data_IF_507871134727
#
_entry.id   IF_507871134727
#
_cell.length_a   1.000
_cell.length_b   1.000
_cell.length_c   1.000
_cell.angle_alpha   90.00
_cell.angle_beta   90.00
_cell.angle_gamma   90.00
#
_symmetry.space_group_name_H-M   'P 1'
#
loop_
_entity.id
_entity.type
_entity.pdbx_description
1 polymer ?
#
# COMPACT_ATOMS: atom_id res chain seq x y z
N UNK A 1 5.12 -18.52 -1.37
CA UNK A 1 4.85 -18.42 -2.69
C UNK A 1 3.98 -17.49 -3.05
N UNK A 2 4.43 -16.49 -4.40
CA UNK A 2 3.44 -16.04 -4.96
C UNK A 2 2.05 -16.74 -5.47
N UNK A 3 0.64 -16.55 -5.39
CA UNK A 3 -0.39 -17.31 -6.16
C UNK A 3 -0.23 -16.48 -7.46
N UNK A 4 0.47 -16.76 -8.33
CA UNK A 4 0.38 -15.86 -9.70
C UNK A 4 -0.48 -16.53 -10.66
N UNK A 5 -1.92 -16.50 -11.15
CA UNK A 5 -2.28 -16.95 -12.24
C UNK A 5 -1.55 -17.41 -13.50
N UNK A 6 -2.11 -18.33 -14.22
CA UNK A 6 -1.65 -18.62 -15.10
C UNK A 6 -1.69 -17.20 -16.28
N UNK A 7 -0.41 -17.05 -16.62
CA UNK A 7 -0.72 -15.56 -17.63
C UNK A 7 -0.09 -14.24 -17.05
N UNK A 8 -0.68 -14.16 -15.88
CA UNK A 8 -0.87 -12.98 -15.31
C UNK A 8 0.83 -12.10 -15.34
N UNK A 9 1.78 -12.88 -15.76
CA UNK A 9 3.06 -12.14 -16.34
C UNK A 9 2.74 -11.83 -17.73
N UNK A 10 2.32 -11.69 -18.82
CA UNK A 10 1.54 -11.33 -19.40
C UNK A 10 0.34 -10.45 -20.05
N UNK A 11 0.13 -9.90 -19.04
CA UNK A 11 -0.54 -9.27 -18.53
C UNK A 11 -0.31 -7.93 -19.04
N UNK A 12 -1.17 -6.82 -19.78
CA UNK A 12 -0.58 -5.52 -20.00
C UNK A 12 -1.86 -4.69 -20.22
N UNK A 13 -0.97 -3.84 -19.70
CA UNK A 13 -1.95 -2.08 -18.74
C UNK A 13 -3.48 -2.01 -19.62
N UNK A 14 -2.83 -2.23 -21.04
CA UNK A 14 -3.49 -1.47 -22.18
C UNK A 14 -4.69 -2.64 -22.44
N UNK A 15 -5.11 -3.92 -21.75
CA UNK A 15 -6.19 -4.47 -21.74
C UNK A 15 -7.04 -3.66 -20.86
N UNK A 16 -6.81 -3.43 -20.21
CA UNK A 16 -7.78 -2.24 -18.70
C UNK A 16 -8.39 -1.22 -19.47
N UNK A 17 -7.32 -0.31 -20.34
CA UNK A 17 -7.42 1.00 -20.32
C UNK A 17 -8.35 1.82 -20.85
N UNK A 18 -9.91 0.61 -20.86
CA UNK A 18 -11.42 1.22 -21.39
C UNK A 18 -11.78 1.09 -19.90
N UNK A 19 -11.22 0.99 -18.72
CA UNK A 19 -12.03 1.37 -17.47
C UNK A 19 -11.41 2.06 -16.78
N UNK A 20 -10.18 2.61 -17.09
CA UNK A 20 -9.54 3.59 -16.63
C UNK A 20 -10.06 4.95 -16.01
N UNK A 21 -11.24 5.56 -16.87
CA UNK A 21 -12.21 6.61 -16.47
C UNK A 21 -11.53 7.79 -16.50
N UNK A 22 -10.62 8.25 -17.62
CA UNK A 22 -9.93 9.19 -17.57
C UNK A 22 -8.52 9.54 -16.00
N UNK A 23 -8.14 8.49 -16.33
CA UNK A 23 -6.81 8.22 -15.87
C UNK A 23 -5.72 7.70 -17.07
N UNK A 24 -4.85 7.77 -16.78
CA UNK A 24 -3.63 7.67 -18.16
C UNK A 24 -2.80 6.93 -17.17
N UNK A 25 -2.15 5.78 -17.63
CA UNK A 25 -1.30 5.02 -17.04
C UNK A 25 0.27 4.42 -17.56
N UNK A 26 1.04 4.80 -16.79
CA UNK A 26 2.20 4.14 -18.37
C UNK A 26 3.49 2.84 -16.73
N UNK A 27 4.14 2.15 -17.85
CA UNK A 27 5.19 1.62 -16.53
C UNK A 27 6.43 1.99 -16.76
N UNK A 28 7.23 2.14 -15.94
CA UNK A 28 8.42 2.52 -15.89
C UNK A 28 8.89 1.58 -15.07
N UNK A 29 10.41 1.33 -15.16
CA UNK A 29 11.62 0.92 -15.02
C UNK A 29 12.43 0.80 -13.81
N UNK A 30 12.52 0.52 -12.61
CA UNK A 30 13.29 0.66 -11.70
C UNK A 30 14.32 -0.24 -11.35
N UNK A 31 15.31 -0.05 -10.46
CA UNK A 31 16.02 -1.22 -10.02
C UNK A 31 15.76 -1.07 -8.10
N UNK A 32 16.09 -2.38 -7.81
CA UNK A 32 16.03 -2.44 -6.49
C UNK A 32 17.24 -2.23 -5.76
N UNK A 33 17.86 -2.25 -4.55
CA UNK A 33 19.06 -2.41 -3.63
C UNK A 33 20.02 -3.40 -4.27
N UNK A 34 19.03 -4.05 -4.87
CA UNK A 34 20.53 -5.26 -5.32
C UNK A 34 20.32 -5.39 -6.70
N UNK A 35 20.07 -4.56 -7.13
CA UNK A 35 20.13 -4.69 -8.89
C UNK A 35 19.05 -5.49 -9.42
N UNK A 36 18.23 -6.00 -8.90
CA UNK A 36 16.73 -6.40 -9.75
C UNK A 36 15.75 -5.78 -10.19
N UNK A 37 15.63 -5.95 -11.54
CA UNK A 37 14.66 -4.91 -12.14
C UNK A 37 13.27 -5.20 -11.96
N UNK A 38 12.92 -4.14 -11.34
CA UNK A 38 11.24 -3.93 -11.18
C UNK A 38 10.44 -2.86 -12.05
N UNK A 39 9.19 -3.70 -11.98
CA UNK A 39 8.43 -2.44 -12.57
C UNK A 39 7.32 -1.99 -11.82
N UNK A 40 7.06 -0.72 -12.44
CA UNK A 40 6.07 0.24 -11.34
C UNK A 40 5.13 1.29 -12.63
N UNK A 41 3.42 0.71 -12.29
CA UNK A 41 2.47 1.33 -12.88
C UNK A 41 2.59 3.16 -12.70
N UNK A 42 2.60 3.63 -13.11
CA UNK A 42 2.30 4.94 -12.95
C UNK A 42 1.01 5.59 -13.20
N UNK A 43 0.06 6.14 -12.33
CA UNK A 43 -1.25 6.66 -13.07
C UNK A 43 -1.42 8.06 -12.63
N UNK A 44 -1.72 9.08 -13.42
CA UNK A 44 -2.24 10.01 -13.31
C UNK A 44 -3.82 10.49 -14.07
N UNK A 45 -4.75 11.13 -13.00
CA UNK A 45 -5.80 11.62 -13.04
C UNK A 45 -5.64 12.61 -15.03
N UNK A 46 -6.30 12.74 -15.73
CA UNK A 46 -6.53 13.25 -16.92
C UNK A 46 -7.36 14.65 -16.47
N UNK A 47 -6.48 15.82 -15.60
CA UNK A 47 -7.34 16.73 -15.28
C UNK A 47 -7.88 17.51 -17.15
N UNK A 48 -8.72 17.97 -17.05
CA UNK A 48 -9.49 18.80 -17.68
C UNK A 48 -9.33 20.08 -17.12
N UNK A 49 -8.24 20.62 -17.84
CA UNK A 49 -7.49 22.25 -18.15
C UNK A 49 -8.15 23.59 -16.42
N UNK A 50 -7.42 23.20 -15.74
CA UNK A 50 -7.02 24.09 -14.61
C UNK A 50 -5.99 25.31 -14.95
N UNK A 51 -6.31 26.11 -15.21
CA UNK A 51 -5.14 26.96 -15.23
C UNK A 51 -4.16 27.29 -14.89
N UNK A 52 -3.18 27.33 -15.39
CA UNK A 52 -1.46 26.83 -15.80
C UNK A 52 -1.06 27.80 -14.07
N UNK A 53 -1.48 29.26 -13.35
CA UNK A 53 -1.06 30.18 -12.66
C UNK A 53 -1.05 29.37 -11.21
N UNK A 54 -1.54 28.27 -10.40
CA UNK A 54 -1.18 27.85 -9.27
C UNK A 54 -0.64 26.62 -8.98
N UNK A 55 0.70 27.05 -8.22
CA UNK A 55 1.73 25.42 -7.77
C UNK A 55 0.87 24.92 -6.63
N UNK A 56 -0.10 23.44 -7.57
CA UNK A 56 -0.62 23.09 -6.52
C UNK A 56 0.40 22.04 -6.23
N UNK A 57 -0.14 21.44 -4.61
CA UNK A 57 0.20 20.70 -3.85
C UNK A 57 0.43 19.25 -4.69
N UNK A 58 1.27 18.50 -4.42
CA UNK A 58 1.30 17.32 -5.44
C UNK A 58 1.71 15.87 -4.07
N UNK A 59 0.44 15.14 -4.36
CA UNK A 59 -0.04 14.11 -3.62
C UNK A 59 0.55 12.64 -4.40
N UNK A 60 1.38 11.95 -4.35
CA UNK A 60 1.97 10.80 -4.43
C UNK A 60 1.74 9.52 -3.52
N UNK A 61 1.13 8.95 -4.46
CA UNK A 61 0.20 7.47 -3.42
C UNK A 61 1.32 6.25 -4.15
N UNK A 62 1.70 5.65 -2.97
CA UNK A 62 2.19 4.60 -3.24
C UNK A 62 2.03 3.19 -2.74
N UNK A 63 1.41 2.24 -4.11
CA UNK A 63 0.69 1.35 -3.42
C UNK A 63 1.41 -0.66 -3.89
N UNK A 64 1.38 -0.91 -2.33
CA UNK A 64 1.97 -1.85 -1.96
C UNK A 64 0.78 -2.99 -2.30
N UNK A 65 0.58 -4.01 -3.42
CA UNK A 65 -0.52 -4.66 -3.87
C UNK A 65 -0.42 -5.83 -2.38
N UNK A 66 -1.47 -6.62 -2.67
CA UNK A 66 -1.47 -7.73 -1.95
C UNK A 66 -1.16 -9.26 -2.74
N UNK A 67 -1.22 -10.43 -2.19
CA UNK A 67 -0.75 -11.58 -2.94
C UNK A 67 -1.64 -11.85 -3.68
N UNK A 68 -0.55 -12.45 -4.81
CA UNK A 68 -1.57 -12.77 -6.04
C UNK A 68 -2.00 -12.13 -6.85
N UNK A 69 -2.20 -12.19 -8.40
CA UNK A 69 -2.39 -11.66 -9.32
C UNK A 69 -1.12 -10.78 -9.48
N UNK A 70 -1.53 -9.72 -10.69
CA UNK A 70 -0.36 -8.42 -11.48
C UNK A 70 -0.82 -7.11 -11.05
N UNK A 71 -0.43 -6.27 -11.47
CA UNK A 71 -0.74 -4.65 -11.27
C UNK A 71 -1.70 -4.21 -12.50
N UNK A 72 -1.97 -4.64 -13.68
CA UNK A 72 -2.89 -4.67 -14.50
C UNK A 72 -4.37 -4.73 -14.37
N UNK A 73 -4.58 -6.04 -13.51
CA UNK A 73 -6.10 -5.98 -13.53
C UNK A 73 -6.70 -5.36 -12.30
N UNK A 74 -5.45 -4.56 -11.43
CA UNK A 74 -5.69 -3.54 -10.28
C UNK A 74 -6.15 -1.93 -10.68
N UNK A 75 -5.73 -1.65 -12.00
CA UNK A 75 -5.99 -0.80 -12.05
C UNK A 75 -6.95 0.15 -12.57
N UNK A 76 -8.18 -0.70 -12.58
CA UNK A 76 -9.73 -0.22 -12.93
C UNK A 76 -9.72 0.29 -10.96
N UNK A 77 -9.42 -0.25 -9.98
CA UNK A 77 -10.39 0.34 -8.91
C UNK A 77 -9.18 1.30 -8.63
N UNK A 78 -7.77 1.31 -8.24
CA UNK A 78 -7.20 2.37 -8.85
C UNK A 78 -7.50 3.42 -8.97
N UNK A 79 -7.76 3.57 -10.38
CA UNK A 79 -8.12 4.46 -11.47
C UNK A 79 -8.96 5.13 -10.22
N UNK A 80 -10.52 4.62 -10.11
CA UNK A 80 -11.71 5.03 -9.58
C UNK A 80 -10.97 5.49 -8.56
N UNK A 81 -10.53 5.28 -7.44
CA UNK A 81 -9.92 5.79 -6.02
C UNK A 81 -9.20 7.19 -6.40
N UNK A 82 -8.48 6.79 -7.19
CA UNK A 82 -7.42 8.00 -8.16
C UNK A 82 -8.02 9.49 -8.32
N UNK A 83 -9.19 9.06 -9.13
CA UNK A 83 -9.95 9.86 -9.90
C UNK A 83 -10.98 10.55 -8.93
N UNK A 84 -11.47 9.94 -8.01
CA UNK A 84 -12.41 10.11 -6.53
C UNK A 84 -11.72 11.03 -5.82
N UNK A 85 -10.49 10.84 -5.32
CA UNK A 85 -9.62 11.77 -4.74
C UNK A 85 -9.13 13.05 -5.19
N UNK A 86 -8.75 12.93 -6.55
CA UNK A 86 -8.08 14.31 -7.50
C UNK A 86 -9.32 14.94 -7.77
N UNK A 87 -10.63 14.44 -7.44
CA UNK A 87 -11.93 15.60 -7.68
C UNK A 87 -12.80 16.14 -6.96
N UNK A 88 -12.12 15.77 -5.17
CA UNK A 88 -12.31 16.20 -4.33
C UNK A 88 -11.58 17.15 -3.60
N UNK A 89 -10.24 17.00 -4.48
CA UNK A 89 -8.88 17.94 -3.99
C UNK A 89 -8.23 18.44 -5.21
N UNK A 90 -7.93 19.53 -5.09
CA UNK A 90 -7.13 20.60 -5.84
C UNK A 90 -5.58 20.40 -6.13
N UNK A 91 -5.41 19.42 -6.08
CA UNK A 91 -3.73 19.12 -6.12
C UNK A 91 -3.56 17.87 -7.04
N UNK A 92 -1.88 18.21 -7.75
CA UNK A 92 -1.70 17.07 -8.57
C UNK A 92 -1.41 15.32 -7.99
N UNK A 93 -2.44 14.89 -8.49
CA UNK A 93 -2.11 13.00 -7.88
C UNK A 93 -1.28 12.57 -8.98
N UNK A 94 -0.21 11.41 -8.42
CA UNK A 94 0.47 10.38 -8.68
C UNK A 94 -0.04 9.32 -7.82
N UNK A 95 -0.59 8.48 -8.72
CA UNK A 95 -0.26 6.68 -8.09
C UNK A 95 0.69 5.89 -8.76
N UNK A 96 1.74 5.75 -7.98
CA UNK A 96 2.98 4.47 -8.18
C UNK A 96 2.13 3.21 -7.82
N UNK A 97 2.20 2.07 -8.57
CA UNK A 97 2.16 0.62 -8.22
C UNK A 97 3.56 -0.18 -8.38
N UNK A 98 3.49 -0.51 -7.24
CA UNK A 98 5.27 -1.03 -6.90
C UNK A 98 4.57 -2.83 -8.35
N UNK A 99 5.26 -3.39 -8.72
CA UNK A 99 5.08 -4.70 -9.15
C UNK A 99 6.43 -5.51 -8.35
N UNK A 100 6.12 -6.10 -7.13
CA UNK A 100 7.50 -7.10 -6.52
C UNK A 100 8.58 -7.89 -7.54
N UNK A 101 9.08 -7.88 -7.28
CA UNK A 101 10.15 -8.97 -7.93
C UNK A 101 9.56 -10.47 -8.11
N UNK A 102 9.39 -11.15 -9.32
CA UNK A 102 8.73 -11.94 -9.44
C UNK A 102 7.32 -12.23 -9.34
N UNK A 103 6.83 -10.66 -9.38
CA UNK A 103 5.48 -10.16 -10.26
C UNK A 103 5.30 -9.89 -11.20
N UNK A 104 4.14 -10.25 -11.96
CA UNK A 104 4.27 -9.37 -13.38
C UNK A 104 5.37 -9.26 -14.39
N UNK A 105 5.80 -7.76 -15.38
CA UNK A 105 7.22 -7.64 -15.68
C UNK A 105 8.56 -7.62 -14.46
N UNK A 106 8.41 -7.63 -13.38
CA UNK A 106 9.25 -7.76 -12.76
C UNK A 106 10.27 -9.21 -12.77
N UNK A 107 11.76 -8.83 -12.83
CA UNK A 107 12.26 -9.78 -12.41
C UNK A 107 12.87 -11.18 -11.25
N UNK A 108 13.24 -11.51 -11.10
CA UNK A 108 13.50 -12.46 -9.55
C UNK A 108 12.90 -13.06 -9.28
N UNK A 109 13.05 -13.44 -8.16
CA UNK A 109 11.79 -14.42 -7.12
C UNK A 109 11.60 -13.72 -6.20
N UNK A 110 10.20 -14.20 -6.23
CA UNK A 110 9.55 -13.08 -4.54
C UNK A 110 10.11 -13.96 -3.15
N UNK A 111 10.70 -13.50 -2.41
CA UNK A 111 11.44 -13.63 -0.92
C UNK A 111 11.18 -12.28 0.08
N UNK A 112 11.04 -12.31 1.25
CA UNK A 112 11.03 -11.66 1.63
C UNK A 112 11.95 -10.34 1.88
N UNK A 113 12.88 -10.82 2.19
CA UNK A 113 14.29 -10.47 2.31
C UNK A 113 14.34 -8.99 0.99
N UNK A 114 13.80 -9.89 -0.30
CA UNK A 114 13.85 -9.31 -1.48
C UNK A 114 13.26 -8.14 -1.58
N UNK A 115 11.65 -8.46 -1.27
CA UNK A 115 10.79 -7.88 -1.21
C UNK A 115 10.76 -6.60 -0.32
N UNK A 116 11.60 -6.55 0.82
CA UNK A 116 11.43 -5.48 1.76
C UNK A 116 12.89 -4.51 1.26
N UNK A 117 13.92 -5.07 0.03
CA UNK A 117 14.99 -4.33 -0.78
C UNK A 117 13.78 -3.52 -1.92
N UNK A 118 12.79 -3.87 -2.68
CA UNK A 118 11.98 -3.47 -3.48
C UNK A 118 11.75 -2.40 -2.89
N UNK A 119 10.67 -2.95 -2.00
CA UNK A 119 9.75 -1.69 -1.44
C UNK A 119 10.57 -0.60 -0.73
N UNK A 120 11.93 -0.69 -0.20
CA UNK A 120 12.93 0.05 0.14
C UNK A 120 13.25 1.05 -1.18
N UNK A 121 13.81 0.26 -2.23
CA UNK A 121 13.80 1.18 -3.37
C UNK A 121 13.34 2.20 -4.20
N UNK A 122 11.82 1.08 -4.04
CA UNK A 122 10.74 2.06 -4.66
C UNK A 122 10.43 3.30 -3.74
N UNK A 123 10.31 3.42 -2.47
CA UNK A 123 10.04 4.48 -2.00
C UNK A 123 11.18 5.92 -1.98
N UNK A 124 12.65 5.44 -1.94
CA UNK A 124 13.69 5.73 -2.49
C UNK A 124 13.66 6.90 -3.86
N UNK A 125 13.24 6.01 -4.62
CA UNK A 125 12.49 6.25 -6.14
C UNK A 125 11.72 6.97 -6.53
N UNK A 126 10.66 7.35 -5.39
CA UNK A 126 9.49 7.98 -5.27
C UNK A 126 9.66 9.37 -4.80
N UNK A 127 10.57 9.46 -3.78
CA UNK A 127 11.60 10.36 -3.40
C UNK A 127 11.85 11.29 -4.30
N UNK A 128 12.71 10.55 -5.00
CA UNK A 128 14.31 10.99 -5.55
C UNK A 128 13.14 11.84 -6.88
N UNK A 129 12.16 11.36 -7.21
CA UNK A 129 11.73 11.67 -8.57
C UNK A 129 10.42 12.46 -8.75
N UNK A 130 9.91 12.55 -7.24
CA UNK A 130 8.60 13.33 -6.80
C UNK A 130 8.77 13.95 -6.03
N UNK A 131 9.74 13.91 -4.70
CA UNK A 131 9.83 14.72 -3.66
C UNK A 131 10.63 15.62 -3.41
N UNK A 132 11.18 16.23 -4.72
CA UNK A 132 11.75 17.54 -4.77
C UNK A 132 11.69 18.63 -4.00
N UNK A 133 10.20 18.95 -3.75
CA UNK A 133 9.59 20.44 -3.15
C UNK A 133 9.05 19.63 -2.01
N UNK A 134 9.88 19.67 -0.71
CA UNK A 134 9.19 19.02 0.53
C UNK A 134 8.57 19.51 0.93
N UNK A 135 8.37 20.47 1.02
CA UNK A 135 7.35 21.44 1.56
C UNK A 135 5.87 21.46 0.97
N UNK A 136 6.05 21.14 -0.34
CA UNK A 136 4.62 21.16 -1.50
C UNK A 136 4.41 19.44 -1.75
N UNK A 137 5.17 18.47 -1.22
CA UNK A 137 4.84 16.98 -1.72
C UNK A 137 4.53 16.14 -0.60
N UNK A 138 3.07 15.65 -1.13
CA UNK A 138 2.96 14.71 0.18
C UNK A 138 2.76 13.24 -0.29
N UNK A 139 3.17 12.27 0.55
CA UNK A 139 3.20 11.37 0.11
C UNK A 139 2.36 10.07 0.50
N UNK A 140 1.83 9.53 0.51
CA UNK A 140 1.02 8.38 1.02
C UNK A 140 1.38 6.87 0.72
N UNK A 141 1.47 6.14 1.68
CA UNK A 141 1.94 4.53 1.19
C UNK A 141 0.12 4.10 1.66
N UNK A 142 -0.32 3.03 0.84
CA UNK A 142 -1.11 1.83 0.66
C UNK A 142 -0.75 1.14 0.84
N UNK A 143 -1.06 0.44 1.51
CA UNK A 143 -0.93 -1.12 1.17
C UNK A 143 -2.01 -2.12 1.27
N UNK A 144 -2.37 -3.34 0.82
CA UNK A 144 -3.45 -4.38 0.44
C UNK A 144 -3.02 -5.83 1.36
N UNK A 145 -3.81 -6.25 1.91
CA UNK A 145 -3.22 -7.51 2.33
C UNK A 145 -1.62 -7.78 2.98
N UNK A 146 -0.48 -8.51 2.67
CA UNK A 146 1.10 -8.89 2.31
C UNK A 146 1.33 -7.77 1.88
N UNK A 147 0.86 -6.17 0.91
CA UNK A 147 1.19 -5.17 1.07
C UNK A 147 1.09 -4.04 2.31
N UNK A 148 0.06 -4.51 2.89
CA UNK A 148 -0.24 -3.45 4.31
C UNK A 148 1.34 -3.74 5.43
N UNK A 149 1.77 -4.56 5.61
CA UNK A 149 2.65 -4.70 6.40
C UNK A 149 4.01 -4.81 5.47
N UNK A 150 4.06 -4.39 4.05
CA UNK A 150 5.14 -4.16 3.44
C UNK A 150 5.63 -2.50 3.18
N UNK A 151 4.05 -2.14 3.25
CA UNK A 151 3.81 -0.77 3.37
C UNK A 151 4.36 -0.08 4.28
N UNK A 152 4.03 -0.56 5.91
CA UNK A 152 4.39 -0.07 6.98
C UNK A 152 5.86 -0.15 7.39
N UNK A 153 6.67 -1.84 7.11
CA UNK A 153 7.71 -1.44 7.01
C UNK A 153 8.63 -0.38 6.24
N UNK A 154 7.98 -0.47 4.95
CA UNK A 154 8.71 0.58 3.92
C UNK A 154 8.05 2.29 4.74
N UNK A 155 7.30 2.49 5.23
CA UNK A 155 7.30 3.58 6.32
C UNK A 155 8.20 3.70 7.47
N UNK A 156 8.57 2.52 8.01
CA UNK A 156 9.25 2.65 9.31
C UNK A 156 10.81 2.81 9.14
N UNK A 157 11.19 2.15 7.88
CA UNK A 157 12.44 2.55 7.33
C UNK A 157 12.59 3.59 6.79
N UNK A 158 11.83 4.35 6.22
CA UNK A 158 11.89 5.98 5.27
C UNK A 158 12.14 6.70 6.67
N UNK A 159 11.30 6.72 8.08
CA UNK A 159 10.67 7.53 9.22
C UNK A 159 12.85 7.02 9.68
N UNK A 160 12.79 6.25 9.75
CA UNK A 160 14.59 5.87 10.41
C UNK A 160 15.35 6.76 9.81
N UNK A 161 15.83 6.54 8.35
CA UNK A 161 16.29 7.27 7.01
C UNK A 161 15.75 8.95 6.93
N UNK A 162 14.65 9.05 7.47
CA UNK A 162 14.80 10.85 6.81
C UNK A 162 14.48 11.92 8.11
N UNK A 163 15.56 11.65 8.82
CA UNK A 163 15.76 12.78 10.18
C UNK A 163 15.61 14.49 9.92
N UNK A 164 15.83 14.59 8.51
CA UNK A 164 15.90 15.61 8.17
C UNK A 164 14.74 16.90 7.40
N UNK A 165 15.00 18.01 7.10
CA UNK A 165 13.90 18.67 6.55
C UNK A 165 13.60 18.70 5.06
N UNK A 166 15.11 18.09 4.79
CA UNK A 166 15.44 18.12 3.33
C UNK A 166 14.51 17.14 1.92
N UNK A 167 13.42 16.34 2.95
CA UNK A 167 13.35 15.20 2.26
C UNK A 167 11.82 14.81 2.01
N UNK A 168 10.77 14.73 0.98
CA UNK A 168 9.19 14.45 0.93
C UNK A 168 9.06 13.68 2.14
N UNK A 169 8.05 13.41 3.04
CA UNK A 169 7.71 12.80 4.36
C UNK A 169 6.35 11.71 3.76
N UNK A 170 6.72 10.53 4.43
CA UNK A 170 5.64 9.82 4.38
C UNK A 170 4.37 10.84 5.83
N UNK A 171 3.37 10.99 5.06
CA UNK A 171 2.28 12.30 6.14
C UNK A 171 1.26 10.99 6.48
N UNK A 172 0.72 10.21 5.47
CA UNK A 172 -0.35 8.93 5.90
C UNK A 172 0.03 7.67 5.13
N UNK A 173 -0.64 6.37 6.13
CA UNK A 173 -0.29 5.21 5.74
C UNK A 173 -1.80 4.87 5.81
N UNK A 174 -2.28 3.90 4.43
CA UNK A 174 -3.56 3.23 4.24
C UNK A 174 -3.43 1.91 4.78
N UNK A 175 -4.06 1.12 5.90
CA UNK A 175 -3.49 -0.19 5.65
C UNK A 175 -5.05 -0.95 5.62
N UNK A 176 -5.05 -1.52 4.55
CA UNK A 176 -5.99 -2.26 3.88
C UNK A 176 -6.32 -3.68 4.21
N UNK A 177 -7.16 -4.60 4.89
CA UNK A 177 -6.95 -5.48 5.40
C UNK A 177 -5.91 -6.36 6.10
N UNK A 178 -5.32 -5.23 7.04
CA UNK A 178 -4.05 -6.02 8.15
C UNK A 178 -3.99 -7.03 8.79
N UNK A 179 -3.43 -7.19 9.09
CA UNK A 179 -2.93 -7.93 9.89
C UNK A 179 -1.57 -8.12 10.86
N UNK A 180 -1.46 -8.55 12.04
CA UNK A 180 -0.07 -8.25 12.75
C UNK A 180 1.02 -8.81 12.49
N UNK A 181 1.40 -9.84 12.43
CA UNK A 181 2.04 -10.93 11.44
C UNK A 181 1.42 -12.20 10.57
N UNK A 182 2.20 -12.71 9.64
CA UNK A 182 2.03 -14.32 9.46
C UNK A 182 1.75 -14.77 10.50
N UNK A 183 3.11 -14.46 11.55
CA UNK A 183 2.51 -16.35 12.56
C UNK A 183 1.56 -15.84 13.23
N UNK A 184 1.18 -14.09 13.78
CA UNK A 184 -0.03 -14.64 14.29
C UNK A 184 -1.64 -14.76 13.50
N UNK A 185 -1.43 -14.34 12.42
CA UNK A 185 -2.80 -14.86 11.30
C UNK A 185 -2.63 -16.05 11.40
N UNK A 186 -1.53 -16.78 11.34
CA UNK A 186 -1.82 -18.33 11.26
C UNK A 186 -2.01 -19.13 12.19
N UNK A 187 -1.49 -18.54 13.35
CA UNK A 187 -1.93 -18.89 15.25
C UNK A 187 -3.88 -18.33 15.19
N UNK A 188 -3.95 -17.39 14.64
CA UNK A 188 -5.37 -17.04 14.86
C UNK A 188 -6.42 -18.16 13.93
N UNK A 189 -6.14 -18.59 12.60
CA UNK A 189 -6.64 -19.37 11.87
C UNK A 189 -7.04 -21.24 12.58
N UNK A 190 -5.49 -21.24 12.97
CA UNK A 190 -5.30 -22.58 13.23
C UNK A 190 -4.90 -22.71 14.63
N UNK A 191 -6.02 -22.42 15.77
CA UNK A 191 -5.55 -22.26 17.29
C UNK A 191 -5.58 -23.71 17.84
N UNK A 192 -5.76 -24.56 17.46
CA UNK A 192 -5.40 -25.92 17.99
C UNK A 192 -3.75 -26.69 17.92
N UNK A 193 -3.38 -27.08 19.01
CA UNK A 193 -2.12 -27.79 19.41
C UNK A 193 -1.85 -28.56 18.83
N UNK A 194 -2.54 -29.15 18.42
CA UNK A 194 -2.38 -30.71 17.36
C UNK A 194 -1.79 -30.37 15.98
N UNK A 195 -2.08 -29.16 15.48
CA UNK A 195 -1.95 -28.87 14.20
C UNK A 195 -0.51 -28.95 13.62
N UNK A 196 0.00 -29.57 12.63
CA UNK A 196 1.10 -29.70 12.18
C UNK A 196 1.97 -28.23 11.96
N UNK A 197 1.19 -27.12 11.30
CA UNK A 197 1.47 -25.43 11.39
C UNK A 197 3.04 -25.42 12.19
N UNK A 198 2.60 -25.32 13.72
CA UNK A 198 2.68 -24.62 15.20
C UNK A 198 4.66 -25.60 14.64
N UNK A 199 4.92 -26.63 13.93
CA UNK A 199 5.50 -27.21 13.95
C UNK A 199 6.42 -26.98 12.83
N UNK A 200 5.92 -26.36 11.67
CA UNK A 200 6.55 -26.07 10.36
C UNK A 200 7.02 -24.20 10.54
N UNK A 201 6.72 -23.82 12.03
CA UNK A 201 7.35 -22.24 12.10
C UNK A 201 8.62 -22.07 11.64
N UNK A 202 9.66 -23.08 12.43
CA UNK A 202 10.85 -22.35 11.93
C UNK A 202 11.21 -22.49 10.49
N UNK A 203 10.57 -23.19 9.67
CA UNK A 203 10.38 -23.21 7.81
C UNK A 203 10.09 -21.91 7.24
N UNK A 204 8.98 -21.11 8.20
CA UNK A 204 8.22 -20.21 7.69
C UNK A 204 9.30 -19.21 7.27
N UNK A 205 9.18 -18.61 5.97
CA UNK A 205 10.57 -17.48 5.49
C UNK A 205 10.08 -16.06 5.56
N UNK A 206 8.58 -16.36 5.50
CA UNK A 206 8.32 -14.72 5.42
C UNK A 206 7.41 -14.16 6.91
N UNK A 207 7.60 -13.36 7.54
CA UNK A 207 7.23 -12.96 8.86
C UNK A 207 6.25 -11.96 8.88
N UNK A 208 6.34 -10.88 7.97
CA UNK A 208 6.05 -9.58 7.86
C UNK A 208 5.22 -9.13 9.24
N UNK A 209 6.30 -8.48 9.97
CA UNK A 209 5.79 -8.12 11.19
C UNK A 209 5.24 -6.67 11.51
N UNK A 210 3.94 -6.00 11.42
CA UNK A 210 3.29 -5.35 10.97
C UNK A 210 3.34 -4.53 12.50
N UNK A 211 3.71 -5.24 13.66
CA UNK A 211 3.52 -4.50 15.04
C UNK A 211 5.34 -4.00 15.09
N UNK A 212 5.99 -4.61 14.98
CA UNK A 212 7.24 -3.94 14.67
C UNK A 212 7.61 -2.86 13.71
N UNK A 213 6.93 -2.96 13.12
CA UNK A 213 7.52 -1.70 11.66
C UNK A 213 6.25 -0.51 12.36
N UNK A 214 5.06 -0.61 12.70
CA UNK A 214 4.63 0.54 13.93
C UNK A 214 4.91 1.24 15.11
N UNK A 215 5.52 0.01 15.60
CA UNK A 215 6.38 0.99 17.26
C UNK A 215 7.45 1.49 16.34
N UNK A 216 8.39 1.33 15.28
CA UNK A 216 9.10 2.04 14.82
C UNK A 216 8.76 3.37 14.14
N UNK A 217 7.60 3.44 13.50
CA UNK A 217 6.76 4.25 12.62
C UNK A 217 6.54 5.34 14.38
N UNK A 218 6.20 4.98 15.06
CA UNK A 218 5.56 6.13 16.97
C UNK A 218 7.06 6.58 17.02
N UNK A 219 8.39 5.65 16.71
CA UNK A 219 9.55 6.55 17.48
C UNK A 219 9.99 7.53 16.54
N UNK A 220 9.35 7.53 15.01
CA UNK A 220 9.67 9.08 14.66
C UNK A 220 9.57 10.61 14.79
N UNK A 221 10.12 11.53 14.92
CA UNK A 221 9.54 12.89 15.27
C UNK A 221 7.96 13.32 14.75
N UNK A 222 7.63 12.74 13.13
CA UNK A 222 6.91 13.03 12.32
C UNK A 222 6.29 11.22 11.93
N UNK A 223 5.56 10.66 12.91
CA UNK A 223 4.50 9.33 12.47
C UNK A 223 3.37 10.18 11.17
N UNK A 224 3.08 9.18 10.47
CA UNK A 224 2.50 8.89 9.57
C UNK A 224 0.60 8.91 10.48
N UNK A 225 -0.52 9.65 9.76
CA UNK A 225 -1.48 9.39 10.20
C UNK A 225 -1.93 7.41 9.72
N UNK A 226 -2.56 6.99 10.21
CA UNK A 226 -3.04 5.53 9.88
C UNK A 226 -4.44 5.32 9.83
N UNK A 227 -4.50 4.67 8.51
CA UNK A 227 -6.16 4.82 8.29
C UNK A 227 -6.10 3.20 7.99
N UNK A 228 -6.90 2.10 8.62
CA UNK A 228 -7.21 1.06 9.01
C UNK A 228 -8.61 0.83 7.66
N UNK A 229 -8.50 -0.08 7.17
CA UNK A 229 -10.04 -0.41 6.05
C UNK A 229 -9.41 -2.04 6.28
N UNK A 230 -10.82 -2.54 6.71
CA UNK A 230 -11.19 -3.40 7.39
C UNK A 230 -12.35 -4.11 6.54
N UNK A 231 -12.14 -5.18 6.41
CA UNK A 231 -13.28 -6.10 5.38
C UNK A 231 -14.26 -6.77 6.23
N UNK A 232 -15.22 -6.50 7.14
CA UNK A 232 -16.01 -7.11 7.57
C UNK A 232 -16.60 -8.85 7.48
N UNK A 233 -16.68 -9.02 6.43
CA UNK A 233 -16.45 -10.38 5.91
C UNK A 233 -15.35 -11.48 5.44
N UNK A 234 -14.40 -10.62 6.20
CA UNK A 234 -13.05 -11.06 5.58
C UNK A 234 -12.68 -12.35 6.29
N UNK A 235 -12.57 -13.41 4.95
CA UNK A 235 -12.34 -14.87 4.78
C UNK A 235 -10.91 -15.66 5.05
N UNK A 236 -10.00 -14.67 5.61
CA UNK A 236 -8.87 -15.00 4.88
C UNK A 236 -7.85 -14.22 6.31
N UNK A 237 -8.18 -12.98 6.93
CA UNK A 237 -7.68 -12.34 8.08
C UNK A 237 -8.47 -11.97 9.07
N UNK A 238 -8.75 -13.21 10.12
CA UNK A 238 -9.53 -13.15 11.15
C UNK A 238 -9.55 -11.43 11.59
N UNK A 239 -11.05 -11.03 12.22
CA UNK A 239 -10.70 -9.57 12.65
C UNK A 239 -10.33 -8.93 13.83
N UNK A 240 -9.72 -10.25 14.35
CA UNK A 240 -8.59 -9.81 15.94
C UNK A 240 -7.32 -9.51 15.49
N UNK A 241 -6.84 -9.65 14.16
CA UNK A 241 -5.95 -8.86 13.59
C UNK A 241 -5.77 -7.39 13.41
N UNK A 242 -6.98 -6.98 12.95
CA UNK A 242 -7.12 -5.67 12.92
C UNK A 242 -7.64 -4.91 14.39
N UNK A 243 -7.74 -5.73 15.47
CA UNK A 243 -8.70 -5.31 16.68
C UNK A 243 -6.92 -4.93 17.18
N UNK A 244 -6.34 -5.89 17.36
CA UNK A 244 -4.81 -5.65 17.89
C UNK A 244 -3.87 -4.66 17.47
N UNK A 245 -3.82 -4.88 16.15
CA UNK A 245 -3.52 -3.19 15.20
C UNK A 245 -3.82 -2.00 15.91
N UNK A 246 -5.69 -1.99 15.34
CA UNK A 246 -5.97 -0.73 15.79
C UNK A 246 -5.77 -0.35 17.38
N UNK A 247 -5.51 -1.64 18.91
CA UNK A 247 -4.93 -1.50 20.34
C UNK A 247 -3.75 -0.90 19.74
N UNK A 248 -3.01 -1.73 19.36
CA UNK A 248 -1.25 -0.87 19.64
C UNK A 248 -1.12 0.48 19.27
N UNK A 249 -2.47 0.89 18.00
CA UNK A 249 -1.69 2.04 17.69
C UNK A 249 -1.84 3.13 18.54
N UNK A 250 -3.07 3.10 19.16
CA UNK A 250 -3.79 3.50 20.25
C UNK A 250 -2.50 4.09 21.37
N UNK A 251 -2.52 2.74 22.12
CA UNK A 251 -1.23 2.85 22.69
C UNK A 251 -0.10 3.23 22.25
N UNK A 252 0.33 3.53 21.43
CA UNK A 252 1.41 3.88 20.38
C UNK A 252 1.16 5.24 20.73
N UNK A 253 -0.13 6.16 20.35
CA UNK A 253 -0.23 7.50 20.31
C UNK A 253 -0.11 7.65 18.71
N UNK A 254 -0.27 7.04 18.04
CA UNK A 254 -0.39 7.03 16.76
C UNK A 254 -1.91 7.59 16.30
N UNK A 255 -1.87 8.59 15.06
CA UNK A 255 -3.26 9.24 15.28
C UNK A 255 -3.74 8.10 13.85
N UNK A 256 -4.80 7.18 14.66
CA UNK A 256 -5.38 6.07 14.10
C UNK A 256 -6.71 6.74 13.38
N UNK A 257 -7.45 5.88 12.05
CA UNK A 257 -8.59 6.07 12.40
C UNK A 257 -8.56 4.76 11.41
N UNK A 258 -10.15 3.81 11.56
CA UNK A 258 -10.56 2.69 11.37
C UNK A 258 -11.95 2.53 10.85
N UNK A 259 -11.78 2.08 9.67
CA UNK A 259 -13.08 2.08 9.16
C UNK A 259 -14.09 0.39 8.50
N UNK A 260 -14.31 -0.10 9.11
CA UNK A 260 -15.20 -1.21 8.84
C UNK A 260 -16.26 -1.65 7.49
N UNK A 261 -15.89 -1.52 6.43
CA UNK A 261 -16.36 -1.98 4.87
C UNK A 261 -17.30 -3.29 5.42
N UNK A 262 -18.64 -2.75 5.02
CA UNK A 262 -19.70 -3.95 5.57
C UNK A 262 -19.74 -5.20 4.25
N UNK A 263 -19.87 -6.46 4.81
CA UNK A 263 -19.85 -7.26 3.20
C UNK A 263 -18.83 -7.30 2.47
N UNK A 264 -17.86 -6.59 2.96
CA UNK A 264 -16.63 -7.05 1.82
C UNK A 264 -15.62 -7.96 2.77
N UNK A 265 -15.30 -8.95 1.58
CA UNK A 265 -14.47 -9.96 1.80
C UNK A 265 -12.99 -9.69 1.68
N UNK A 266 -12.24 -10.34 1.67
CA UNK A 266 -11.08 -9.75 1.99
C UNK A 266 -10.34 -8.88 0.64
N UNK A 267 -10.33 -9.34 -0.16
CA UNK A 267 -10.17 -8.31 -1.67
C UNK A 267 -10.91 -7.02 -2.10
N UNK A 268 -12.08 -7.23 -1.68
CA UNK A 268 -13.27 -6.34 -1.75
C UNK A 268 -13.55 -5.11 -1.32
N UNK A 269 -12.51 -5.09 0.20
CA UNK A 269 -12.74 -3.94 0.51
C UNK A 269 -12.44 -2.57 0.10
N UNK A 270 -11.30 -2.12 -0.58
CA UNK A 270 -11.44 -1.15 -1.92
C UNK A 270 -12.12 -1.14 -3.08
N UNK A 271 -12.33 -2.23 -3.35
CA UNK A 271 -14.10 -2.48 -4.55
C UNK A 271 -15.23 -2.10 -4.49
N UNK A 272 -15.84 -2.32 -2.80
CA UNK A 272 -16.94 -1.86 -2.60
C UNK A 272 -17.13 -0.13 -2.69
N UNK A 273 -17.89 0.10 -2.77
CA UNK A 273 -18.34 2.06 -3.04
C UNK A 273 -18.19 2.42 -1.47
N UNK A 274 -18.43 2.01 -0.59
CA UNK A 274 -17.87 2.16 0.76
C UNK A 274 -16.20 2.28 0.88
N UNK A 275 -15.92 1.38 0.58
CA UNK A 275 -14.25 0.87 0.73
C UNK A 275 -13.77 2.37 -0.18
N UNK A 276 -14.08 2.66 -1.34
CA UNK A 276 -13.48 3.77 -2.44
C UNK A 276 -13.78 4.87 -2.09
N UNK A 277 -15.03 5.20 -1.31
CA UNK A 277 -15.26 6.60 -0.73
C UNK A 277 -14.13 6.87 0.54
N UNK A 278 -14.34 5.81 1.48
CA UNK A 278 -13.18 6.20 2.39
C UNK A 278 -11.23 6.23 2.26
N UNK A 279 -11.45 5.60 1.33
CA UNK A 279 -10.05 5.69 1.10
C UNK A 279 -9.72 6.82 0.31
N UNK A 280 -10.45 7.10 -0.74
CA UNK A 280 -10.19 8.35 -1.70
C UNK A 280 -10.58 9.76 -0.79
N UNK A 281 -11.87 9.85 0.33
CA UNK A 281 -11.82 11.20 0.86
C UNK A 281 -10.74 10.99 2.08
N UNK A 282 -10.10 9.96 2.94
CA UNK A 282 -9.08 10.42 3.95
C UNK A 282 -7.91 10.39 3.16
N UNK A 283 -7.78 10.33 2.10
CA UNK A 283 -6.56 10.24 1.52
C UNK A 283 -6.59 12.00 1.10
N UNK A 284 -7.79 12.32 0.53
CA UNK A 284 -7.46 14.10 -0.08
C UNK A 284 -8.51 15.21 0.97
N UNK A 285 -7.91 14.35 2.51
CA UNK A 285 -8.44 14.81 3.81
C UNK A 285 -9.32 15.66 4.40
N UNK A 286 -10.53 14.95 3.49
CA UNK A 286 -11.93 14.52 3.95
C UNK A 286 -12.48 14.13 5.18
N UNK A 287 -13.33 14.62 6.20
CA UNK A 287 -14.02 13.96 6.96
C UNK A 287 -14.81 12.67 6.70
N UNK A 288 -14.19 11.80 7.21
CA UNK A 288 -15.03 9.97 6.40
C UNK A 288 -15.86 10.08 7.83
N UNK A 289 -16.77 9.73 7.34
CA UNK A 289 -18.15 9.85 7.88
C UNK A 289 -18.33 8.11 8.06
#
# INVERSE_FOLDING_TARGET
MPSLPPGSRREKLEDYSRTWAGVSWDERKIKSLDGTRLSVAVARPEILSASAQDKRKQVVVLYFQGNGASIPPRTPMLSNILRAAAKESPHDWTLLALSYRGYWTSSGRAHQRGIEQDAQAFVTWAVQNYGQDPGNTEMILWGQSIGSGIAAYAASKHSESSQTTDVARISRLVLETPFVSIKSMLAAIYPDWWVPYKHLWPFLRSWWDSEDALRKIAESSYPPKVLMVVASGDEIVPRVQADQLETLCRDLRLDVTRKDVLGALHTQASTLEQGKRVISDWMADRQIH
#
